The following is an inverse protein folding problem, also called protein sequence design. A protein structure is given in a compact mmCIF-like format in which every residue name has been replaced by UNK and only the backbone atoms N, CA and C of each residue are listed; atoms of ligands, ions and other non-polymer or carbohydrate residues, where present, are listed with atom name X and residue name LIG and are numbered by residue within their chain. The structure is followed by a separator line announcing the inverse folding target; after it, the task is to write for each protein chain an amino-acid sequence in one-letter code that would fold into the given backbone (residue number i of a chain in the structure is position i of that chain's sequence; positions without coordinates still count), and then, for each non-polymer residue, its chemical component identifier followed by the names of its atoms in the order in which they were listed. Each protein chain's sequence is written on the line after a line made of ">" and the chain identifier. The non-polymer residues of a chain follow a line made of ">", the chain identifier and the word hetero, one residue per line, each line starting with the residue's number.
data_IF_660322119272
#
_entry.id   IF_660322119272
#
_cell.length_a   1.000
_cell.length_b   1.000
_cell.length_c   1.000
_cell.angle_alpha   90.00
_cell.angle_beta   90.00
_cell.angle_gamma   90.00
#
_symmetry.space_group_name_H-M   'P 1'
#
loop_
_entity.id
_entity.type
_entity.pdbx_description
1 polymer ?
#
# COMPACT_ATOMS: atom_id res chain seq x y z
N UNK A 1 -34.66 -49.47 -41.30
CA UNK A 1 -34.40 -47.91 -42.24
C UNK A 1 -33.85 -46.59 -41.25
N UNK A 2 -32.55 -46.64 -41.64
CA UNK A 2 -32.06 -45.70 -42.41
C UNK A 2 -33.25 -43.97 -42.32
N UNK A 3 -32.24 -42.57 -42.08
CA UNK A 3 -31.13 -42.86 -42.22
C UNK A 3 -31.45 -40.72 -42.27
N UNK A 4 -30.73 -39.94 -41.97
CA UNK A 4 -30.13 -38.86 -42.87
C UNK A 4 -31.46 -37.97 -43.11
N UNK A 5 -30.80 -36.67 -43.57
CA UNK A 5 -29.59 -36.26 -43.12
C UNK A 5 -29.96 -34.52 -42.99
N UNK A 6 -29.28 -33.22 -43.24
CA UNK A 6 -27.86 -32.63 -43.65
C UNK A 6 -27.91 -31.35 -42.65
N UNK A 7 -26.57 -30.47 -42.09
CA UNK A 7 -25.85 -31.16 -41.32
C UNK A 7 -25.47 -30.71 -40.03
N UNK A 8 -24.76 -29.47 -39.48
CA UNK A 8 -23.41 -29.32 -39.57
C UNK A 8 -22.90 -29.16 -37.91
N UNK A 9 -21.60 -29.41 -37.79
CA UNK A 9 -20.31 -29.95 -38.09
C UNK A 9 -19.48 -30.47 -36.81
N UNK A 10 -19.02 -31.62 -36.67
CA UNK A 10 -17.83 -31.98 -35.94
C UNK A 10 -16.52 -31.13 -36.32
N UNK A 11 -16.84 -30.05 -36.30
CA UNK A 11 -15.05 -29.88 -36.77
C UNK A 11 -15.20 -28.17 -35.61
N UNK A 12 -14.41 -28.04 -34.75
CA UNK A 12 -12.75 -28.68 -34.72
C UNK A 12 -12.74 -29.36 -33.12
N UNK A 13 -12.24 -30.51 -33.57
CA UNK A 13 -11.04 -30.64 -32.27
C UNK A 13 -9.71 -30.28 -32.73
N UNK A 14 -8.94 -30.48 -31.74
CA UNK A 14 -8.07 -30.09 -31.94
C UNK A 14 -7.04 -28.56 -32.64
N UNK A 15 -7.24 -27.53 -32.11
CA UNK A 15 -6.62 -26.29 -32.49
C UNK A 15 -5.71 -25.68 -30.67
N UNK A 16 -4.37 -26.60 -30.63
CA UNK A 16 -3.49 -26.07 -29.97
C UNK A 16 -3.96 -25.73 -28.32
N UNK A 17 -3.15 -26.35 -27.60
CA UNK A 17 -2.27 -26.50 -26.90
C UNK A 17 -1.24 -25.37 -27.00
N UNK A 18 -1.77 -24.24 -25.93
CA UNK A 18 -0.76 -23.67 -25.65
C UNK A 18 -0.80 -24.08 -24.05
N UNK A 19 0.48 -24.42 -23.49
CA UNK A 19 0.61 -24.75 -22.37
C UNK A 19 0.73 -23.30 -21.54
N UNK A 20 -0.32 -23.20 -20.42
CA UNK A 20 -0.33 -22.35 -19.22
C UNK A 20 -1.17 -23.08 -18.60
N UNK A 21 -0.82 -23.71 -17.51
CA UNK A 21 -1.03 -24.12 -15.82
C UNK A 21 -1.01 -22.80 -15.49
N UNK A 22 -1.80 -21.82 -15.82
CA UNK A 22 -1.98 -20.75 -14.84
C UNK A 22 -3.22 -21.47 -13.49
N UNK A 23 -2.28 -22.01 -13.03
CA UNK A 23 -2.69 -22.27 -11.39
C UNK A 23 -3.34 -21.10 -10.67
N UNK A 24 -4.81 -21.88 -9.91
CA UNK A 24 -5.11 -20.97 -8.72
C UNK A 24 -3.87 -20.15 -8.29
N UNK A 25 -4.18 -18.72 -8.16
CA UNK A 25 -3.37 -18.05 -7.64
C UNK A 25 -3.83 -18.37 -6.21
N UNK A 26 -3.21 -19.17 -5.30
CA UNK A 26 -3.67 -18.85 -4.20
C UNK A 26 -3.62 -17.65 -3.22
N UNK A 27 -4.11 -16.86 -3.36
CA UNK A 27 -3.52 -15.26 -2.82
C UNK A 27 -3.98 -15.78 -1.12
N UNK A 28 -2.49 -15.65 -0.43
CA UNK A 28 -3.21 -15.87 0.50
C UNK A 28 -3.60 -14.44 1.68
N UNK A 29 -4.60 -14.20 2.68
CA UNK A 29 -4.56 -12.72 3.00
C UNK A 29 -3.60 -12.18 2.63
N UNK A 30 -3.65 -10.99 3.10
CA UNK A 30 -2.61 -9.29 2.90
C UNK A 30 -1.89 -9.60 4.62
N UNK A 31 -0.74 -9.50 4.97
CA UNK A 31 -0.23 -9.25 6.26
C UNK A 31 1.53 -7.95 5.87
N UNK A 32 2.43 -8.07 6.90
CA UNK A 32 2.79 -7.44 6.86
C UNK A 32 4.50 -7.91 6.66
N UNK A 33 4.34 -9.69 6.95
CA UNK A 33 5.09 -11.09 6.30
C UNK A 33 5.05 -10.87 5.46
N UNK A 34 3.37 -10.37 4.30
CA UNK A 34 3.77 -11.28 3.17
C UNK A 34 2.70 -10.34 2.39
N UNK A 35 3.24 -8.98 1.91
CA UNK A 35 2.49 -7.36 1.74
C UNK A 35 2.09 -7.18 0.03
N UNK A 36 2.56 -9.18 -0.24
CA UNK A 36 2.25 -9.28 -2.17
C UNK A 36 1.04 -10.38 -2.05
N UNK A 37 0.60 -11.22 -0.51
CA UNK A 37 -0.41 -12.51 -0.77
C UNK A 37 0.08 -13.52 -1.54
N UNK A 38 1.55 -13.65 -1.76
CA UNK A 38 1.80 -14.48 -2.09
C UNK A 38 1.91 -16.02 -1.58
N UNK A 39 1.38 -17.13 -2.39
CA UNK A 39 1.48 -18.62 -1.48
C UNK A 39 2.74 -18.89 -1.32
N UNK A 40 3.03 -19.55 0.02
CA UNK A 40 4.67 -19.90 0.28
C UNK A 40 5.03 -21.03 -0.76
N UNK A 41 6.26 -20.32 -1.23
CA UNK A 41 7.24 -20.95 -2.13
C UNK A 41 6.89 -20.74 -3.55
N UNK A 42 5.70 -19.82 -3.98
CA UNK A 42 5.77 -19.01 -5.01
C UNK A 42 6.59 -18.23 -5.76
N UNK A 43 7.59 -17.99 -6.83
CA UNK A 43 8.13 -17.34 -7.56
C UNK A 43 7.23 -15.76 -7.51
N UNK A 44 8.68 -14.87 -7.26
CA UNK A 44 8.20 -13.46 -7.90
C UNK A 44 9.38 -13.18 -9.17
N UNK A 45 8.05 -13.15 -9.91
CA UNK A 45 8.22 -12.56 -11.47
C UNK A 45 8.79 -11.27 -11.31
N UNK A 46 10.24 -11.10 -11.77
CA UNK A 46 10.95 -9.99 -11.83
C UNK A 46 10.49 -8.99 -12.69
N UNK A 47 10.02 -7.62 -12.57
CA UNK A 47 10.08 -6.15 -13.81
C UNK A 47 10.94 -6.88 -14.42
N UNK A 48 10.76 -6.76 -16.14
CA UNK A 48 11.94 -6.39 -17.19
C UNK A 48 12.59 -5.44 -17.07
N UNK A 49 11.88 -4.28 -16.76
CA UNK A 49 12.62 -2.63 -16.72
C UNK A 49 12.81 -2.36 -15.02
N UNK A 50 13.34 -1.69 -14.40
CA UNK A 50 13.14 -1.11 -13.55
C UNK A 50 12.98 0.55 -13.51
N UNK A 51 12.41 1.09 -14.86
CA UNK A 51 12.55 2.21 -14.78
C UNK A 51 11.03 2.14 -15.13
N UNK A 52 9.95 1.46 -15.58
CA UNK A 52 8.91 0.89 -15.60
C UNK A 52 8.30 0.63 -14.67
N UNK A 53 9.25 -0.62 -13.66
CA UNK A 53 9.00 -0.66 -12.05
C UNK A 53 8.80 0.72 -11.55
N UNK A 54 9.61 1.44 -11.39
CA UNK A 54 9.87 2.42 -10.60
C UNK A 54 8.37 3.48 -11.19
N UNK A 55 8.80 3.98 -12.08
CA UNK A 55 6.86 4.47 -12.79
C UNK A 55 5.74 3.75 -12.18
N UNK A 56 5.50 2.39 -11.96
CA UNK A 56 4.50 1.43 -11.58
C UNK A 56 3.99 2.09 -9.92
N UNK A 57 5.52 2.66 -9.32
CA UNK A 57 5.54 2.39 -7.75
C UNK A 57 5.18 3.45 -7.70
N UNK A 58 5.41 5.01 -8.00
CA UNK A 58 5.08 6.18 -8.06
C UNK A 58 3.07 6.15 -8.53
N UNK A 59 2.81 5.34 -9.05
CA UNK A 59 1.82 4.98 -9.29
C UNK A 59 0.87 4.82 -7.81
N UNK A 60 1.29 3.72 -7.44
CA UNK A 60 0.93 2.87 -6.14
C UNK A 60 0.73 4.01 -5.05
N UNK A 61 2.60 4.70 -5.08
CA UNK A 61 2.58 6.02 -3.77
C UNK A 61 1.09 6.97 -4.25
N UNK A 62 0.95 7.20 -5.07
CA UNK A 62 -0.25 8.52 -5.71
C UNK A 62 -1.30 8.13 -5.27
N UNK A 63 -1.44 6.21 -5.47
CA UNK A 63 -2.69 5.86 -5.19
C UNK A 63 -3.32 5.60 -3.59
N UNK A 64 -2.02 5.31 -2.55
CA UNK A 64 -2.29 5.48 -1.64
C UNK A 64 -2.30 6.49 -0.89
N UNK A 65 -1.76 7.45 -1.21
CA UNK A 65 -1.71 9.03 -0.82
C UNK A 65 -3.41 9.69 -1.25
N UNK A 66 -3.86 8.95 -2.21
CA UNK A 66 -5.34 9.45 -2.69
C UNK A 66 -6.41 8.75 -1.93
N UNK A 67 -6.11 7.34 -1.76
CA UNK A 67 -6.98 6.76 -0.60
C UNK A 67 -6.98 7.03 0.66
N UNK A 68 -5.83 7.44 1.04
CA UNK A 68 -5.18 8.17 2.50
C UNK A 68 -6.48 9.34 2.84
N UNK A 69 -6.40 10.09 1.69
CA UNK A 69 -6.98 11.50 1.26
C UNK A 69 -8.27 11.36 1.15
N UNK A 70 -9.01 9.83 0.92
CA UNK A 70 -10.38 10.01 0.88
C UNK A 70 -10.78 9.62 1.88
N UNK A 71 -10.13 8.73 3.29
CA UNK A 71 -10.63 8.69 4.52
C UNK A 71 -10.30 10.42 5.26
N UNK A 72 -9.76 10.92 5.17
CA UNK A 72 -10.00 12.57 5.77
C UNK A 72 -10.69 13.09 5.00
N UNK A 73 -11.43 12.95 4.08
CA UNK A 73 -12.87 13.94 3.52
C UNK A 73 -13.60 13.00 3.97
N UNK A 74 -14.09 11.66 4.32
CA UNK A 74 -15.21 10.99 4.54
C UNK A 74 -15.12 11.44 6.01
N UNK A 75 -14.09 11.70 6.70
CA UNK A 75 -13.91 11.66 8.13
C UNK A 75 -14.60 13.48 8.33
N UNK A 76 -14.39 14.31 7.70
CA UNK A 76 -14.97 15.66 7.38
C UNK A 76 -16.33 15.81 6.89
N UNK A 77 -16.99 15.06 6.69
CA UNK A 77 -18.53 14.75 5.76
C UNK A 77 -19.03 15.05 7.45
N UNK A 78 -18.48 14.12 8.50
CA UNK A 78 -18.91 14.04 9.47
C UNK A 78 -19.32 14.93 10.89
N UNK A 79 -18.78 15.91 10.56
CA UNK A 79 -19.39 17.18 11.60
C UNK A 79 -18.27 16.72 12.92
N UNK A 80 -17.62 16.10 13.05
CA UNK A 80 -16.69 16.15 15.17
C UNK A 80 -16.33 17.09 14.86
N UNK A 81 -15.32 18.22 13.95
CA UNK A 81 -14.30 18.75 14.21
C UNK A 81 -15.04 20.17 12.98
N UNK A 82 -14.55 21.07 13.67
CA UNK A 82 -14.58 22.19 12.82
C UNK A 82 -13.77 22.45 11.91
N UNK A 83 -14.11 23.40 10.75
CA UNK A 83 -13.67 23.32 9.89
C UNK A 83 -11.81 23.85 10.33
N UNK A 84 -11.73 24.64 11.37
CA UNK A 84 -10.01 25.23 11.79
C UNK A 84 -9.49 24.24 12.79
N UNK A 85 -10.16 23.25 13.25
CA UNK A 85 -9.66 22.07 13.70
C UNK A 85 -9.06 21.30 12.62
N UNK A 86 -9.70 20.79 11.93
CA UNK A 86 -9.29 19.53 10.43
C UNK A 86 -8.54 20.72 10.02
N UNK A 87 -7.87 21.91 9.22
CA UNK A 87 -7.53 22.53 9.01
C UNK A 87 -5.60 21.87 9.69
N UNK A 88 -5.92 22.46 11.25
CA UNK A 88 -5.05 22.39 12.48
C UNK A 88 -4.63 20.85 12.34
N UNK A 89 -5.25 20.10 12.23
CA UNK A 89 -5.36 18.47 12.24
C UNK A 89 -4.81 18.27 11.02
N UNK A 90 -4.50 18.64 9.98
CA UNK A 90 -4.32 18.11 8.73
C UNK A 90 -2.91 18.14 8.51
N UNK A 91 -2.59 19.49 8.76
CA UNK A 91 -1.18 20.55 8.65
C UNK A 91 -0.59 19.92 9.97
N UNK A 92 -0.76 19.12 11.04
CA UNK A 92 0.36 18.56 12.31
C UNK A 92 0.81 17.60 11.75
N UNK A 93 2.04 17.33 11.84
CA UNK A 93 2.50 15.83 12.30
C UNK A 93 2.59 15.57 13.69
N UNK A 94 2.06 13.93 13.62
CA UNK A 94 2.21 13.94 15.18
C UNK A 94 3.84 13.57 15.45
N UNK A 95 3.98 13.57 16.29
CA UNK A 95 5.78 14.04 16.94
C UNK A 95 6.26 12.49 17.08
N UNK A 96 5.68 11.26 17.37
CA UNK A 96 5.55 10.16 17.98
C UNK A 96 5.07 9.19 16.42
N UNK A 97 4.79 9.89 15.37
CA UNK A 97 4.65 8.87 14.00
C UNK A 97 5.68 8.59 13.36
N UNK A 98 6.65 7.80 13.41
CA UNK A 98 7.91 7.23 12.55
C UNK A 98 8.29 7.34 10.90
N UNK A 99 7.16 8.07 10.45
CA UNK A 99 6.72 8.26 8.90
C UNK A 99 7.76 9.72 9.20
N UNK A 100 8.92 9.43 9.00
CA UNK A 100 10.02 10.95 9.05
C UNK A 100 9.78 11.19 7.23
N UNK A 101 9.51 12.84 7.30
CA UNK A 101 9.99 13.61 5.49
C UNK A 101 11.22 13.89 5.86
N UNK A 102 12.11 12.99 5.39
CA UNK A 102 13.15 13.07 5.28
C UNK A 102 13.61 13.62 3.53
N UNK A 103 13.44 14.99 2.82
CA UNK A 103 14.20 14.94 1.56
C UNK A 103 15.56 14.78 1.39
N UNK A 104 16.19 13.39 1.53
CA UNK A 104 16.67 12.56 0.94
C UNK A 104 17.42 13.12 0.07
N UNK A 105 18.55 13.22 0.13
CA UNK A 105 19.70 13.90 -1.05
C UNK A 105 19.87 12.13 -2.09
N UNK A 106 19.02 12.15 -2.78
CA UNK A 106 18.86 10.47 -3.31
C UNK A 106 20.18 10.47 -4.52
N UNK A 107 20.77 9.19 -3.84
CA UNK A 107 22.46 8.61 -4.85
C UNK A 107 21.96 7.21 -4.87
N UNK A 108 22.85 6.87 -5.58
CA UNK A 108 23.46 5.20 -6.03
C UNK A 108 24.29 4.46 -4.90
N UNK A 109 24.21 5.71 -3.70
CA UNK A 109 24.81 4.74 -2.50
C UNK A 109 23.79 4.79 -1.66
N UNK A 110 22.92 5.52 -1.66
CA UNK A 110 21.84 5.39 -0.39
C UNK A 110 20.24 4.56 -1.07
N UNK A 111 20.40 4.65 -2.22
CA UNK A 111 18.73 4.19 -2.51
C UNK A 111 18.47 3.10 -1.52
N UNK A 112 19.25 2.02 -1.45
CA UNK A 112 18.86 0.68 -0.96
C UNK A 112 18.55 1.13 0.75
N UNK A 113 18.90 2.32 1.57
CA UNK A 113 18.75 2.62 2.45
C UNK A 113 17.41 3.33 2.10
N UNK A 114 17.20 4.37 1.46
CA UNK A 114 15.80 4.91 1.05
C UNK A 114 14.65 3.79 1.27
N UNK A 115 15.13 2.67 0.18
CA UNK A 115 14.03 1.14 -0.11
C UNK A 115 13.80 0.68 1.30
N UNK A 116 14.71 0.30 2.03
CA UNK A 116 14.74 0.18 3.32
C UNK A 116 13.47 0.97 4.58
N UNK A 117 13.94 2.34 4.44
CA UNK A 117 13.17 3.58 5.03
C UNK A 117 11.77 3.47 4.85
N UNK A 118 11.24 2.99 3.37
CA UNK A 118 9.93 3.67 2.32
C UNK A 118 8.98 2.24 3.01
N UNK A 119 10.06 1.11 3.12
CA UNK A 119 9.03 -0.53 3.38
C UNK A 119 8.57 0.06 4.58
N UNK A 120 9.63 0.17 6.15
CA UNK A 120 9.31 -0.27 7.15
C UNK A 120 8.56 1.29 7.36
N UNK A 121 8.04 2.29 6.53
CA UNK A 121 7.30 3.69 6.56
C UNK A 121 5.87 3.50 6.27
N UNK A 122 5.41 2.30 5.37
CA UNK A 122 4.60 2.15 4.84
C UNK A 122 4.43 0.99 5.51
N UNK A 123 4.84 -0.07 6.05
CA UNK A 123 4.80 -0.65 7.22
C UNK A 123 3.77 -0.46 8.31
N UNK A 124 4.50 0.42 8.64
CA UNK A 124 3.71 1.45 9.90
C UNK A 124 2.78 1.52 9.70
N UNK A 125 2.59 2.91 8.66
CA UNK A 125 1.57 3.17 8.05
C UNK A 125 0.35 2.24 8.22
N UNK A 126 0.61 1.09 7.17
CA UNK A 126 -0.82 0.09 7.09
C UNK A 126 -0.77 -0.77 9.01
N UNK A 127 -0.11 -0.27 9.99
CA UNK A 127 -0.16 -1.04 11.61
C UNK A 127 -1.18 0.13 11.92
N UNK A 128 -0.97 1.46 11.41
CA UNK A 128 -1.98 2.69 12.20
C UNK A 128 -3.70 2.96 11.43
N UNK A 129 -3.11 2.08 10.10
CA UNK A 129 -4.59 1.70 9.75
C UNK A 129 -5.98 0.36 10.36
N UNK A 130 -4.48 -0.20 10.57
CA UNK A 130 -5.33 -1.84 11.30
C UNK A 130 -5.44 -1.09 12.93
N UNK A 131 -5.07 -0.43 13.61
CA UNK A 131 -5.64 0.35 14.55
C UNK A 131 -6.94 0.92 14.50
N UNK A 132 -7.06 2.02 13.29
CA UNK A 132 -8.24 2.68 12.87
C UNK A 132 -9.15 1.65 12.55
N UNK A 133 -8.75 0.65 11.77
CA UNK A 133 -10.35 -0.37 11.26
C UNK A 133 -10.77 -0.84 12.87
N UNK A 134 -10.12 -1.23 13.76
CA UNK A 134 -10.34 -2.31 14.82
C UNK A 134 -10.78 -1.49 15.49
N UNK A 135 -10.55 0.00 16.21
CA UNK A 135 -11.58 0.97 16.73
C UNK A 135 -12.80 1.20 15.77
N UNK A 136 -12.83 2.05 14.76
CA UNK A 136 -14.00 1.73 14.05
C UNK A 136 -14.94 0.62 13.69
N UNK A 137 -14.71 -0.31 13.77
CA UNK A 137 -15.34 -2.23 14.11
C UNK A 137 -16.14 -1.91 15.21
N UNK A 138 -15.22 -1.23 16.38
CA UNK A 138 -15.41 -1.88 17.66
C UNK A 138 -16.73 -0.80 18.14
N UNK A 139 -16.31 0.87 18.12
CA UNK A 139 -16.58 1.70 18.64
C UNK A 139 -17.18 2.73 17.89
N UNK A 140 -17.37 2.60 16.55
CA UNK A 140 -17.94 3.53 15.40
C UNK A 140 -18.96 2.94 14.45
N UNK A 141 -19.50 1.50 14.79
CA UNK A 141 -20.03 1.14 13.87
C UNK A 141 -19.88 0.96 12.47
N UNK A 142 -18.30 0.57 11.97
CA UNK A 142 -17.93 0.66 11.02
C UNK A 142 -18.22 1.32 9.93
N UNK A 143 -18.58 2.99 10.58
CA UNK A 143 -18.54 4.19 9.58
C UNK A 143 -17.52 4.64 8.72
N UNK A 144 -16.66 4.30 8.49
CA UNK A 144 -15.62 4.54 8.05
C UNK A 144 -14.60 3.16 7.59
N UNK A 145 -15.25 2.23 7.89
CA UNK A 145 -14.56 1.15 6.98
C UNK A 145 -14.20 0.61 5.74
N UNK A 146 -15.07 0.64 4.74
CA UNK A 146 -14.82 1.02 3.42
C UNK A 146 -13.54 2.17 3.01
N UNK A 147 -13.52 3.35 3.44
CA UNK A 147 -12.45 4.18 3.25
C UNK A 147 -10.85 3.34 4.02
N UNK A 148 -11.13 2.93 5.20
CA UNK A 148 -9.92 2.79 5.58
C UNK A 148 -9.44 1.72 5.09
N UNK A 149 -10.33 0.58 4.50
CA UNK A 149 -9.54 -0.91 3.81
C UNK A 149 -9.28 -0.17 2.61
N UNK A 150 -9.67 0.94 2.42
CA UNK A 150 -9.51 1.16 0.46
C UNK A 150 -7.73 1.44 0.90
N UNK A 151 -7.58 2.62 1.89
CA UNK A 151 -6.50 3.17 2.05
C UNK A 151 -5.15 2.15 2.61
N UNK A 152 -5.68 0.54 3.04
CA UNK A 152 -5.11 -0.08 3.68
C UNK A 152 -4.62 -0.66 2.99
N UNK A 153 -5.43 -1.53 1.69
CA UNK A 153 -4.87 -2.40 0.60
C UNK A 153 -4.12 -1.04 -0.38
N UNK A 154 -4.21 -0.24 -0.53
CA UNK A 154 -3.43 0.43 -1.78
C UNK A 154 -1.78 1.02 -0.77
N UNK A 155 -1.55 0.74 0.25
CA UNK A 155 -0.69 0.93 0.90
C UNK A 155 0.03 -0.76 0.86
N UNK A 156 -0.84 -1.64 1.07
CA UNK A 156 -0.31 -3.05 1.03
C UNK A 156 0.46 -3.15 -0.92
N UNK A 157 -0.05 -2.62 -1.76
CA UNK A 157 0.11 -2.65 -2.92
C UNK A 157 1.73 -1.89 -3.36
N UNK A 158 1.99 -0.85 -2.49
CA UNK A 158 2.59 -0.26 -2.85
C UNK A 158 3.90 -0.69 -1.66
N UNK A 159 3.68 -1.30 -0.95
CA UNK A 159 4.80 -2.46 0.25
C UNK A 159 4.85 -3.50 -0.79
N UNK A 160 4.05 -4.15 -1.69
CA UNK A 160 4.21 -5.12 -2.65
C UNK A 160 5.21 -4.85 -3.24
N UNK A 161 5.34 -3.88 -4.16
CA UNK A 161 6.68 -2.84 -4.74
C UNK A 161 7.44 -2.89 -4.31
N UNK A 162 7.68 -2.29 -3.03
CA UNK A 162 8.79 -2.35 -2.54
C UNK A 162 9.73 -3.21 -2.24
N UNK A 163 8.59 -4.58 -1.61
CA UNK A 163 9.45 -5.79 -1.32
C UNK A 163 10.11 -6.22 -2.64
N UNK A 164 9.14 -6.24 -3.75
CA UNK A 164 9.80 -6.62 -5.11
C UNK A 164 10.96 -6.02 -5.70
N UNK A 165 10.97 -4.96 -5.33
CA UNK A 165 12.45 -4.05 -5.07
C UNK A 165 13.66 -4.35 -4.41
N UNK A 166 13.39 -4.88 -3.28
CA UNK A 166 14.26 -4.91 -2.08
C UNK A 166 14.52 -6.42 -2.56
N UNK A 167 13.29 -7.56 -3.28
CA UNK A 167 14.57 -9.02 -3.73
C UNK A 167 15.02 -8.87 -4.89
N UNK A 168 14.47 -8.22 -6.09
CA UNK A 168 15.11 -7.77 -7.20
C UNK A 168 16.91 -7.40 -7.26
N UNK A 169 17.12 -6.58 -5.93
CA UNK A 169 18.04 -5.64 -5.67
C UNK A 169 18.74 -6.33 -4.70
N UNK A 170 18.78 -7.90 -4.19
CA UNK A 170 18.91 -8.20 -3.51
C UNK A 170 19.27 -7.45 -1.76
N UNK A 171 18.50 -6.44 -1.43
CA UNK A 171 18.57 -5.35 -0.72
C UNK A 171 17.58 -6.39 0.79
N UNK A 172 18.69 -6.45 1.78
CA UNK A 172 17.71 -7.20 3.36
C UNK A 172 16.61 -6.67 3.64
N UNK A 173 15.75 -7.58 3.60
CA UNK A 173 14.55 -6.84 4.06
C UNK A 173 13.96 -7.02 5.86
N UNK A 174 13.93 -5.85 6.28
CA UNK A 174 13.96 -6.10 7.45
C UNK A 174 12.67 -6.84 8.48
N UNK A 175 12.60 -7.70 9.68
CA UNK A 175 11.60 -7.97 9.75
C UNK A 175 10.14 -6.82 10.16
N UNK A 176 9.06 -7.30 10.29
CA UNK A 176 7.53 -6.65 9.87
C UNK A 176 7.67 -5.76 11.42
N UNK A 177 7.40 -4.76 11.21
CA UNK A 177 7.02 -3.82 12.26
C UNK A 177 6.08 -4.59 12.99
N UNK A 178 5.31 -4.40 14.33
CA UNK A 178 4.88 -4.36 15.43
C UNK A 178 3.50 -3.54 15.86
N UNK A 179 2.10 -3.56 16.57
CA UNK A 179 1.64 -2.60 17.28
C UNK A 179 2.46 -1.95 17.65
N UNK A 180 3.36 -2.27 18.54
CA UNK A 180 4.21 -1.20 19.54
C UNK A 180 4.72 0.04 18.83
N UNK A 181 4.93 -0.06 17.37
CA UNK A 181 5.32 1.27 16.67
C UNK A 181 4.32 2.38 16.77
N UNK A 182 3.02 2.06 17.45
CA UNK A 182 1.87 3.12 17.95
C UNK A 182 2.22 2.90 19.41
N UNK A 183 1.92 4.57 19.67
CA UNK A 183 2.55 5.22 21.17
C UNK A 183 1.08 4.41 22.02
N UNK A 184 1.44 4.22 23.04
CA UNK A 184 -0.20 4.01 24.14
C UNK A 184 -0.87 4.73 23.91
N UNK A 185 -0.55 6.24 24.29
CA UNK A 185 -1.54 7.20 24.16
C UNK A 185 -2.16 7.90 22.24
N UNK A 186 -1.88 6.80 21.46
CA UNK A 186 -3.13 6.79 20.63
C UNK A 186 -3.45 5.59 20.10
N UNK A 187 -3.65 4.38 21.27
CA UNK A 187 -4.26 3.25 21.12
C UNK A 187 -5.98 3.17 21.31
N UNK A 188 -5.75 2.23 21.27
CA UNK A 188 -7.36 1.94 21.78
C UNK A 188 -8.16 3.15 22.60
N UNK A 189 -8.37 4.18 21.50
CA UNK A 189 -8.64 5.57 22.23
C UNK A 189 -10.69 5.16 22.59
N UNK A 190 -11.03 5.11 23.45
CA UNK A 190 -12.49 4.93 23.98
C UNK A 190 -13.11 6.61 23.60
N UNK A 191 -12.88 7.40 23.40
CA UNK A 191 -13.49 8.80 23.03
C UNK A 191 -13.50 8.91 22.01
N UNK A 192 -14.51 8.83 21.38
CA UNK A 192 -14.59 9.08 20.15
C UNK A 192 -14.23 10.32 18.72
N UNK A 193 -14.36 11.35 19.86
CA UNK A 193 -13.56 12.68 19.19
C UNK A 193 -11.63 12.74 19.35
N UNK A 194 -11.07 11.85 20.26
CA UNK A 194 -9.74 11.84 19.78
C UNK A 194 -9.76 10.23 18.93
N UNK A 195 -10.40 9.10 19.12
CA UNK A 195 -10.03 8.13 17.88
C UNK A 195 -10.08 9.35 16.37
N UNK A 196 -10.98 10.30 15.62
CA UNK A 196 -11.48 11.20 15.18
C UNK A 196 -10.00 11.68 14.87
N UNK A 197 -9.64 12.86 15.58
CA UNK A 197 -8.50 13.66 15.67
C UNK A 197 -7.38 12.83 15.47
N UNK A 198 -6.99 11.51 16.03
CA UNK A 198 -6.39 10.94 15.55
C UNK A 198 -6.14 10.48 14.18
N UNK A 199 -7.22 9.82 13.81
CA UNK A 199 -7.17 9.43 12.29
C UNK A 199 -6.87 10.37 11.55
N UNK A 200 -7.49 11.13 11.32
CA UNK A 200 -7.08 12.68 10.59
C UNK A 200 -5.82 12.69 10.75
N UNK A 201 -5.25 13.08 11.86
CA UNK A 201 -3.75 13.29 11.62
C UNK A 201 -2.64 12.76 11.50
N UNK A 202 -3.27 11.31 11.61
CA UNK A 202 -2.70 9.71 10.94
C UNK A 202 -2.80 9.83 9.23
N UNK A 203 -3.73 9.75 8.77
CA UNK A 203 -4.10 9.94 7.57
C UNK A 203 -3.73 10.82 6.34
N UNK A 204 -4.00 12.17 7.01
CA UNK A 204 -3.13 13.63 6.59
C UNK A 204 -1.55 13.19 5.88
N UNK A 205 -0.95 12.71 7.53
CA UNK A 205 0.52 12.78 7.54
C UNK A 205 0.76 11.32 6.39
N UNK A 206 0.30 9.88 6.27
CA UNK A 206 0.74 9.02 5.38
C UNK A 206 0.11 10.04 4.21
N UNK A 207 -0.67 10.35 3.58
CA UNK A 207 -0.72 10.89 2.13
C UNK A 207 0.46 12.11 2.43
N UNK A 208 0.40 12.56 2.67
CA UNK A 208 1.91 13.31 2.67
C UNK A 208 3.15 12.73 2.34
N UNK A 209 3.03 11.55 3.13
CA UNK A 209 4.64 11.01 3.29
C UNK A 209 4.40 10.09 1.42
N UNK A 210 3.35 9.22 0.88
CA UNK A 210 3.26 9.05 0.18
C UNK A 210 3.66 9.09 -0.88
N UNK A 211 3.07 10.72 -1.25
CA UNK A 211 3.43 11.60 -2.29
C UNK A 211 4.93 12.25 -2.32
N UNK A 212 5.02 13.17 -1.22
CA UNK A 212 5.85 13.93 -0.43
C UNK A 212 7.46 13.54 -0.82
N UNK A 213 7.05 12.18 0.05
CA UNK A 213 8.35 11.47 -0.11
C UNK A 213 8.73 10.15 -0.84
N UNK A 214 8.02 9.45 -0.75
CA UNK A 214 7.91 7.72 -1.10
C UNK A 214 7.66 8.21 -2.63
N UNK A 215 6.49 8.85 -3.39
CA UNK A 215 6.86 8.98 -5.29
C UNK A 215 7.96 9.86 -5.76
N UNK A 216 8.67 11.30 -4.59
CA UNK A 216 9.33 12.20 -5.24
C UNK A 216 10.68 11.43 -5.03
N UNK A 217 11.13 10.35 -4.30
CA UNK A 217 11.92 9.67 -3.99
C UNK A 217 12.33 8.41 -5.06
N UNK A 218 11.27 7.60 -5.69
CA UNK A 218 11.26 6.94 -6.72
C UNK A 218 11.32 7.50 -8.05
N UNK A 219 10.70 8.99 -8.43
CA UNK A 219 11.53 9.88 -10.26
C UNK A 219 12.79 10.28 -9.59
N UNK A 220 13.15 10.32 -8.29
CA UNK A 220 15.08 10.28 -8.37
C UNK A 220 15.97 9.06 -8.60
N UNK A 221 14.99 8.00 -8.16
CA UNK A 221 15.57 6.62 -8.48
C UNK A 221 16.01 6.21 -9.90
N UNK A 222 14.49 6.95 -10.91
CA UNK A 222 14.52 6.82 -12.27
C UNK A 222 15.95 7.94 -12.67
N UNK A 223 15.86 9.30 -12.14
CA UNK A 223 17.22 10.01 -12.62
C UNK A 223 18.47 8.99 -12.57
N UNK A 224 18.85 8.60 -11.28
CA UNK A 224 20.10 8.03 -11.07
C UNK A 224 20.51 7.14 -11.87
N UNK A 225 19.21 5.63 -12.23
CA UNK A 225 19.47 4.54 -12.74
C UNK A 225 19.14 4.92 -14.48
N UNK A 226 18.79 6.47 -14.58
CA UNK A 226 19.00 6.09 -16.10
C UNK A 226 20.27 7.12 -16.44
N UNK A 227 21.21 7.82 -15.49
CA UNK A 227 22.30 8.25 -15.73
C UNK A 227 23.48 7.55 -15.45
N UNK A 228 23.03 6.15 -15.37
CA UNK A 228 24.14 5.03 -14.52
C UNK A 228 24.21 4.00 -15.32
N UNK A 229 23.48 4.12 -16.76
CA UNK A 229 24.18 3.06 -18.12
C UNK A 229 24.41 3.30 -18.80
#
# INVERSE_FOLDING_TARGET
>A
MNCQRLTYTCLELLAILVSTLAAPLVTTSLSLDNPCGLAPGAALELPPNMVDFLKATITDANAASAANQAVVNKLRSDVMLTENELITYTNKTLPSLPLRLPEVNVSKSNMDAITRQQYNDTSIAIIYLDSAIKDDTQYDNKRYQTELQSAQNSLYSLMCKIFYMMKSSNISIPLPVNASVIPSTLQQLSDAKRRYYRNVMITSQVARNMTKTQASNYEKFIEVVSTSG
#
